data_IF_769662190533
#
_entry.id   IF_769662190533
#
_cell.length_a   1.000
_cell.length_b   1.000
_cell.length_c   1.000
_cell.angle_alpha   90.00
_cell.angle_beta   90.00
_cell.angle_gamma   90.00
#
_symmetry.space_group_name_H-M   'P 1'
#
loop_
_entity.id
_entity.type
_entity.pdbx_description
1 polymer ?
#
# COMPACT_ATOMS: atom_id res chain seq x y z
N UNK A 1 4.63 6.63 -1.09
CA UNK A 1 4.47 5.04 -0.73
C UNK A 1 5.01 4.24 -1.57
N UNK A 2 5.25 3.19 -1.23
CA UNK A 2 5.89 1.89 -1.87
C UNK A 2 5.58 0.88 -2.03
N UNK A 3 4.09 0.58 -2.04
CA UNK A 3 3.06 -0.19 -2.58
C UNK A 3 3.23 -0.51 -4.17
N UNK A 4 3.06 -1.73 -4.53
CA UNK A 4 2.68 -1.97 -5.94
C UNK A 4 1.30 -0.69 -6.43
N UNK A 5 1.75 0.04 -7.76
CA UNK A 5 0.77 0.84 -8.66
C UNK A 5 0.25 1.97 -7.33
N UNK A 6 1.46 2.08 -6.14
CA UNK A 6 0.84 3.03 -5.38
C UNK A 6 0.49 4.53 -6.31
N UNK A 7 -0.55 5.74 -5.85
CA UNK A 7 -0.61 6.59 -6.71
C UNK A 7 0.22 7.26 -6.20
N UNK A 8 0.83 8.29 -7.41
CA UNK A 8 1.89 9.25 -7.46
C UNK A 8 1.12 10.54 -5.85
N UNK A 9 1.71 10.59 -5.24
CA UNK A 9 1.13 12.02 -3.95
C UNK A 9 1.52 12.99 -4.76
N UNK A 10 2.69 13.47 -5.54
CA UNK A 10 2.73 14.52 -6.27
C UNK A 10 1.87 15.02 -6.56
N UNK A 11 1.17 14.20 -7.93
CA UNK A 11 0.15 14.17 -9.06
C UNK A 11 -1.26 15.03 -7.86
N UNK A 12 -1.17 14.14 -6.76
CA UNK A 12 -2.56 14.65 -5.99
C UNK A 12 -2.12 15.95 -5.17
N UNK A 13 -1.12 15.93 -4.78
CA UNK A 13 -0.47 17.94 -4.33
C UNK A 13 -0.53 18.68 -4.94
N UNK A 14 -0.85 18.96 -6.22
CA UNK A 14 -0.81 20.05 -7.21
C UNK A 14 -2.38 20.80 -7.33
N UNK A 15 -1.80 22.41 -7.01
CA UNK A 15 -2.35 23.32 -6.72
C UNK A 15 -3.57 23.10 -4.62
N UNK A 16 -2.26 22.12 -4.30
CA UNK A 16 -3.37 21.91 -2.71
C UNK A 16 -1.99 21.81 -1.82
N UNK A 17 -0.91 22.86 -2.32
CA UNK A 17 0.33 22.94 -1.35
C UNK A 17 0.58 23.80 -0.24
N UNK A 18 -0.45 24.75 -0.86
CA UNK A 18 -0.69 25.58 0.63
C UNK A 18 -1.56 24.51 1.64
N UNK A 19 -2.85 24.29 1.15
CA UNK A 19 -3.60 23.17 2.14
C UNK A 19 -2.43 22.00 3.05
N UNK A 20 -1.32 21.64 2.54
CA UNK A 20 -0.48 20.49 2.76
C UNK A 20 0.14 20.95 4.05
N UNK A 21 0.46 22.76 3.53
CA UNK A 21 1.52 22.88 4.51
C UNK A 21 0.75 23.67 5.98
N UNK A 22 -0.48 24.01 5.26
CA UNK A 22 -1.64 24.30 6.64
C UNK A 22 -1.78 23.17 7.43
N UNK A 23 -1.99 21.91 7.02
CA UNK A 23 -1.99 20.72 7.52
C UNK A 23 -0.82 19.95 8.29
N UNK A 24 0.13 20.47 8.01
CA UNK A 24 1.58 20.49 8.57
C UNK A 24 1.55 20.69 9.66
N UNK A 25 1.36 22.15 9.53
CA UNK A 25 1.54 23.51 10.79
C UNK A 25 1.10 23.25 11.59
N UNK A 26 -0.77 22.84 11.78
CA UNK A 26 -1.53 22.32 12.76
C UNK A 26 -1.12 21.04 13.64
N UNK A 27 -0.69 19.44 12.45
CA UNK A 27 0.06 18.76 13.42
C UNK A 27 1.23 19.20 14.29
N UNK A 28 2.17 20.00 14.08
CA UNK A 28 3.58 20.39 14.58
C UNK A 28 3.05 20.89 15.95
N UNK A 29 1.72 21.87 15.95
CA UNK A 29 1.19 22.80 17.34
C UNK A 29 1.22 21.62 18.54
N UNK A 30 0.40 20.33 17.38
CA UNK A 30 0.15 19.15 18.70
C UNK A 30 1.15 18.59 19.11
N UNK A 31 2.16 17.96 18.08
CA UNK A 31 3.35 17.02 18.47
C UNK A 31 4.46 17.18 17.76
N UNK A 32 5.29 16.81 17.61
CA UNK A 32 6.84 16.52 17.11
C UNK A 32 6.46 16.08 16.09
N UNK A 33 6.44 16.20 14.90
CA UNK A 33 6.12 15.72 13.84
C UNK A 33 6.96 15.66 12.29
N UNK A 34 7.14 14.26 11.78
CA UNK A 34 8.11 13.68 11.07
C UNK A 34 7.27 13.66 9.51
N UNK A 35 7.55 14.10 8.47
CA UNK A 35 7.61 13.79 7.37
C UNK A 35 8.39 12.81 6.52
N UNK A 36 7.94 11.43 6.64
CA UNK A 36 8.86 10.56 5.62
C UNK A 36 8.46 10.65 3.58
N UNK A 37 9.71 10.56 2.88
CA UNK A 37 9.42 11.28 1.96
C UNK A 37 10.75 10.15 1.06
N UNK A 38 10.41 9.63 0.03
CA UNK A 38 11.40 8.96 -1.06
C UNK A 38 12.59 9.99 -1.67
N UNK A 39 13.82 9.45 -1.47
CA UNK A 39 14.74 10.20 -1.90
C UNK A 39 14.78 10.32 -2.99
N UNK A 40 14.27 9.92 -4.11
CA UNK A 40 13.50 10.18 -5.34
C UNK A 40 12.57 11.08 -5.81
N UNK A 41 11.74 11.97 -4.58
CA UNK A 41 10.95 13.15 -4.24
C UNK A 41 11.63 14.46 -4.57
N UNK A 42 10.80 15.14 -5.71
CA UNK A 42 11.19 16.22 -6.04
C UNK A 42 10.58 17.27 -5.84
N UNK A 43 9.85 17.45 -5.22
CA UNK A 43 7.99 18.09 -4.86
C UNK A 43 9.09 19.16 -4.13
N UNK A 44 8.87 20.80 -4.11
CA UNK A 44 9.39 21.53 -3.02
C UNK A 44 8.73 21.34 -2.17
N UNK A 45 7.50 21.67 -2.18
CA UNK A 45 6.36 21.50 -0.84
C UNK A 45 6.23 20.21 0.04
N UNK A 46 6.90 19.20 -0.62
CA UNK A 46 7.56 17.76 0.20
C UNK A 46 8.52 17.81 0.86
N UNK A 47 9.15 18.19 -0.35
CA UNK A 47 11.36 18.13 0.50
C UNK A 47 11.45 19.49 1.41
N UNK A 48 11.09 20.64 1.03
CA UNK A 48 11.08 21.73 2.15
C UNK A 48 9.99 22.21 3.00
N UNK A 49 9.12 21.42 3.61
CA UNK A 49 8.34 21.10 3.87
C UNK A 49 8.33 22.21 5.52
N UNK A 50 8.00 23.07 5.92
CA UNK A 50 8.17 23.46 7.12
C UNK A 50 7.43 23.04 8.47
N UNK A 51 8.37 23.58 9.72
CA UNK A 51 7.88 22.59 10.58
C UNK A 51 7.36 21.10 11.17
N UNK A 52 8.12 20.37 10.47
CA UNK A 52 8.51 19.34 10.45
C UNK A 52 9.69 18.63 10.35
N UNK A 53 10.04 17.79 10.91
CA UNK A 53 11.55 16.80 10.32
C UNK A 53 10.99 16.21 9.37
N UNK A 54 12.05 16.56 8.06
CA UNK A 54 11.52 15.96 6.74
C UNK A 54 13.02 15.00 6.58
N UNK A 55 12.54 13.54 6.86
CA UNK A 55 13.30 12.59 6.02
C UNK A 55 13.32 11.25 4.93
N UNK A 56 14.51 11.63 4.18
CA UNK A 56 14.19 10.60 3.17
C UNK A 56 14.61 9.19 3.18
N UNK A 57 13.85 8.31 2.99
CA UNK A 57 13.78 7.16 2.45
C UNK A 57 14.12 6.18 1.27
N UNK A 58 14.85 5.45 1.04
CA UNK A 58 15.04 5.01 -0.40
C UNK A 58 15.15 3.01 0.64
N UNK A 59 15.15 2.54 -0.84
CA UNK A 59 15.10 1.16 -0.77
C UNK A 59 13.59 0.65 -1.80
N UNK A 60 13.14 -0.67 -1.68
CA UNK A 60 12.00 -1.07 -2.16
C UNK A 60 11.26 -1.41 -1.21
N UNK A 61 9.49 -1.73 -1.90
CA UNK A 61 8.53 -2.10 -0.51
C UNK A 61 9.29 -3.29 0.43
N UNK A 62 9.26 -3.05 2.01
CA UNK A 62 8.30 -1.87 2.38
C UNK A 62 9.02 -0.51 2.93
N UNK A 63 9.88 -0.01 2.19
CA UNK A 63 10.35 0.90 2.63
C UNK A 63 9.47 2.27 2.75
N UNK A 64 8.31 2.31 1.94
CA UNK A 64 7.39 3.67 2.30
C UNK A 64 5.91 3.00 3.29
N UNK A 65 6.29 1.54 3.95
CA UNK A 65 5.33 1.60 5.11
C UNK A 65 6.04 2.64 6.72
N UNK A 66 4.49 2.87 7.30
CA UNK A 66 5.01 3.76 8.33
C UNK A 66 5.63 3.03 9.74
N UNK A 67 5.32 1.81 9.49
CA UNK A 67 5.90 1.62 10.81
C UNK A 67 7.90 0.86 10.55
N UNK A 68 8.25 0.90 9.25
CA UNK A 68 9.37 0.76 9.00
C UNK A 68 10.03 2.06 9.19
N UNK A 69 9.15 3.56 8.91
CA UNK A 69 10.13 4.36 9.22
C UNK A 69 9.92 4.93 10.60
N UNK A 70 8.96 4.83 11.36
CA UNK A 70 9.33 4.97 12.42
C UNK A 70 10.28 4.40 13.48
N UNK A 71 10.52 3.01 13.20
CA UNK A 71 11.59 2.15 13.19
C UNK A 71 12.74 2.77 13.46
N UNK A 72 13.03 3.18 12.32
CA UNK A 72 14.41 3.99 11.76
C UNK A 72 14.32 4.92 12.10
N UNK A 73 13.92 5.92 12.27
CA UNK A 73 13.61 7.59 12.97
C UNK A 73 13.72 7.54 15.08
N UNK A 74 12.69 6.54 15.09
CA UNK A 74 12.79 6.87 16.70
C UNK A 74 11.68 5.63 16.99
N UNK A 75 12.62 4.31 17.35
CA UNK A 75 11.82 3.14 17.61
C UNK A 75 10.71 3.46 18.58
N UNK A 76 9.93 2.83 18.20
CA UNK A 76 8.99 3.01 20.00
C UNK A 76 9.26 1.73 20.58
N UNK A 77 9.24 2.25 21.81
CA UNK A 77 9.38 1.50 23.38
C UNK A 77 8.58 1.80 24.22
N UNK A 78 8.11 0.82 25.25
CA UNK A 78 6.98 0.36 26.34
C UNK A 78 6.92 1.94 27.10
N UNK A 79 5.64 1.93 26.90
CA UNK A 79 5.27 3.12 27.20
C UNK A 79 4.85 4.31 26.39
N UNK A 80 5.40 4.62 25.30
CA UNK A 80 5.49 5.56 24.07
C UNK A 80 4.27 5.27 23.44
N UNK A 81 3.81 6.78 22.93
CA UNK A 81 2.66 6.67 21.91
C UNK A 81 3.61 7.10 20.54
N UNK A 82 2.83 6.97 19.57
CA UNK A 82 3.27 7.32 18.13
C UNK A 82 1.94 7.27 17.33
N UNK A 83 1.57 8.63 16.94
CA UNK A 83 0.20 8.54 15.59
C UNK A 83 0.67 8.76 14.32
N UNK A 84 0.06 8.07 13.52
CA UNK A 84 0.07 7.90 12.04
C UNK A 84 -0.82 9.05 11.36
N UNK A 85 -0.35 9.59 10.64
CA UNK A 85 -1.53 10.05 9.58
C UNK A 85 -0.79 10.13 7.73
N UNK A 86 -1.86 9.81 7.53
CA UNK A 86 -1.88 9.70 5.39
C UNK A 86 -1.47 11.01 5.11
N UNK A 87 -0.56 11.35 4.15
CA UNK A 87 -0.64 12.30 3.68
C UNK A 87 -2.01 13.08 2.97
N UNK A 88 -2.72 11.95 2.42
CA UNK A 88 -4.10 12.91 2.31
C UNK A 88 -4.59 13.21 3.28
N UNK A 89 -4.91 12.63 4.44
CA UNK A 89 -5.35 13.29 5.63
C UNK A 89 -4.65 14.57 6.04
N UNK A 90 -3.88 14.64 5.97
CA UNK A 90 -3.23 15.93 6.24
C UNK A 90 -3.62 17.21 5.03
N UNK A 91 -3.72 17.08 3.87
CA UNK A 91 -4.56 17.97 3.32
C UNK A 91 -5.61 18.26 3.36
N UNK A 92 -6.65 17.30 4.40
CA UNK A 92 -8.30 17.08 4.50
C UNK A 92 -8.09 18.30 5.82
N UNK A 93 -7.55 18.25 6.88
CA UNK A 93 -6.63 19.37 7.87
C UNK A 93 -6.44 20.74 7.56
N UNK A 94 -5.72 20.92 6.66
CA UNK A 94 -5.04 21.64 5.98
C UNK A 94 -6.53 22.55 5.14
N UNK A 95 -7.50 21.74 4.23
CA UNK A 95 -8.62 22.70 3.41
C UNK A 95 -9.36 22.83 5.17
N UNK A 96 -9.83 21.72 6.16
CA UNK A 96 -10.66 22.36 6.42
C UNK A 96 -10.29 23.82 8.00
N UNK A 97 -8.89 23.67 7.62
CA UNK A 97 -8.31 25.07 9.04
C UNK A 97 -8.11 26.37 7.69
N UNK A 98 -8.07 26.40 6.26
CA UNK A 98 -8.34 27.33 5.41
C UNK A 98 -8.93 27.55 5.05
N UNK A 99 -10.51 26.93 4.90
CA UNK A 99 -12.06 27.23 4.84
C UNK A 99 -12.54 27.30 5.73
N UNK A 100 -12.71 26.46 6.69
CA UNK A 100 -13.29 26.18 7.52
C UNK A 100 -14.67 25.44 7.40
N UNK A 101 -14.64 24.01 6.18
CA UNK A 101 -15.37 23.40 5.69
C UNK A 101 -14.72 21.99 5.84
N UNK A 102 -15.69 21.01 6.13
CA UNK A 102 -14.79 19.70 5.95
C UNK A 102 -15.02 19.02 4.30
N UNK A 103 -14.44 19.15 3.83
CA UNK A 103 -13.83 18.33 2.76
C UNK A 103 -12.77 16.94 2.70
N UNK A 104 -13.59 16.09 2.24
CA UNK A 104 -13.00 14.48 1.80
C UNK A 104 -12.59 13.92 1.31
N UNK A 105 -12.68 14.51 0.10
CA UNK A 105 -12.08 14.70 -1.21
C UNK A 105 -10.55 14.43 -1.94
N UNK A 106 -10.54 13.06 -2.05
CA UNK A 106 -8.92 12.72 -2.79
C UNK A 106 -9.22 12.44 -3.79
N UNK A 107 -7.70 12.44 -4.16
CA UNK A 107 -7.62 11.60 -5.57
C UNK A 107 -7.01 9.94 -5.70
N UNK A 108 -8.04 9.55 -6.43
CA UNK A 108 -7.76 7.92 -6.14
C UNK A 108 -6.87 7.73 -7.47
N UNK A 109 -5.83 6.51 -7.64
CA UNK A 109 -5.57 6.19 -8.78
C UNK A 109 -6.31 5.05 -9.34
N UNK A 110 -7.16 4.40 -9.92
CA UNK A 110 -7.70 3.22 -10.57
C UNK A 110 -6.77 2.13 -11.34
N UNK A 111 -6.30 1.27 -11.05
CA UNK A 111 -4.94 0.50 -11.76
C UNK A 111 -5.83 -0.94 -11.94
N UNK A 112 -4.28 -1.57 -11.77
CA UNK A 112 -4.46 -2.81 -12.14
C UNK A 112 -4.69 -3.47 -13.64
N UNK A 113 -4.12 -5.06 -13.90
CA UNK A 113 -4.29 -5.44 -15.44
C UNK A 113 -5.63 -5.31 -16.54
N UNK A 114 -6.49 -5.19 -15.26
CA UNK A 114 -8.05 -5.43 -16.09
C UNK A 114 -8.87 -3.91 -15.78
N UNK A 115 -8.10 -3.12 -15.52
CA UNK A 115 -8.54 -1.59 -16.10
C UNK A 115 -8.17 -1.10 -17.43
N UNK A 116 -9.23 -1.17 -18.49
CA UNK A 116 -8.75 -0.38 -19.52
C UNK A 116 -7.90 0.78 -19.74
N UNK A 117 -8.21 1.72 -19.10
CA UNK A 117 -7.92 2.80 -18.45
C UNK A 117 -7.54 3.24 -17.48
N UNK A 118 -6.56 3.24 -17.10
CA UNK A 118 -6.11 3.84 -15.82
C UNK A 118 -5.71 4.79 -15.99
N UNK A 119 -6.25 5.67 -14.38
CA UNK A 119 -7.04 7.06 -14.36
C UNK A 119 -6.88 7.74 -12.97
N UNK A 120 -6.83 8.31 -13.17
CA UNK A 120 -6.65 9.47 -11.65
C UNK A 120 -7.83 9.69 -11.30
N UNK A 121 -9.04 10.01 -10.55
CA UNK A 121 -10.18 10.28 -10.24
C UNK A 121 -10.42 11.04 -8.72
N UNK A 122 -11.18 11.84 -8.73
CA UNK A 122 -11.72 12.36 -7.41
C UNK A 122 -12.75 12.45 -7.03
N UNK A 123 -12.88 11.20 -6.08
CA UNK A 123 -13.97 10.93 -5.13
C UNK A 123 -14.06 11.09 -3.46
N UNK A 124 -14.65 11.56 -2.78
CA UNK A 124 -15.55 11.62 -1.77
C UNK A 124 -14.73 9.95 -0.93
N UNK A 125 -14.30 10.37 0.30
CA UNK A 125 -14.61 8.95 1.33
C UNK A 125 -15.77 8.01 0.92
N UNK A 126 -15.62 6.97 1.39
CA UNK A 126 -16.77 6.25 1.06
C UNK A 126 -17.54 6.62 -0.72
N UNK A 127 -17.20 7.05 -1.28
CA UNK A 127 -18.08 6.90 -2.62
C UNK A 127 -17.91 5.75 -3.08
N UNK A 128 -19.25 5.01 -4.05
CA UNK A 128 -19.89 4.06 -4.22
C UNK A 128 -19.09 4.07 -5.80
N UNK A 129 -18.85 2.79 -5.81
CA UNK A 129 -17.34 2.12 -6.97
C UNK A 129 -18.16 2.34 -8.43
N UNK A 130 -19.25 1.41 -8.54
CA UNK A 130 -20.08 1.73 -10.22
C UNK A 130 -19.76 2.36 -10.98
N UNK A 131 -19.80 3.82 -10.99
CA UNK A 131 -19.31 4.34 -11.59
C UNK A 131 -18.08 4.52 -12.53
N UNK A 132 -17.18 4.40 -11.52
CA UNK A 132 -15.56 4.12 -11.85
C UNK A 132 -15.38 2.74 -12.41
N UNK A 133 -15.91 1.84 -12.33
CA UNK A 133 -15.78 0.98 -13.01
C UNK A 133 -15.88 0.65 -14.35
N UNK A 134 -17.75 1.27 -14.04
CA UNK A 134 -18.59 1.31 -15.49
C UNK A 134 -18.09 1.12 -16.84
N UNK A 135 -18.10 0.34 -17.10
CA UNK A 135 -16.98 0.31 -19.11
C UNK A 135 -15.93 0.64 -19.30
N UNK A 136 -15.01 0.23 -17.33
CA UNK A 136 -13.73 0.42 -17.78
C UNK A 136 -12.78 -0.58 -16.90
N UNK A 137 -13.71 -1.42 -16.83
CA UNK A 137 -12.72 -2.95 -16.36
C UNK A 137 -13.55 -3.88 -17.67
N UNK A 138 -12.39 -5.03 -18.23
CA UNK A 138 -12.56 -6.44 -18.86
C UNK A 138 -14.09 -7.10 -18.45
N UNK A 139 -14.19 -7.43 -19.56
CA UNK A 139 -15.76 -8.39 -18.51
C UNK A 139 -15.71 -9.71 -19.47
N UNK A 140 -14.72 -10.25 -19.98
CA UNK A 140 -13.85 -11.32 -20.36
C UNK A 140 -13.99 -12.61 -19.54
N UNK A 141 -13.88 -12.13 -17.72
CA UNK A 141 -13.29 -13.08 -16.96
C UNK A 141 -14.16 -12.70 -16.03
N UNK A 142 -13.50 -13.56 -14.62
CA UNK A 142 -13.69 -13.16 -13.38
C UNK A 142 -12.95 -11.83 -12.46
N UNK A 143 -13.32 -10.50 -11.86
CA UNK A 143 -12.37 -10.13 -11.71
C UNK A 143 -12.35 -9.75 -10.49
N UNK A 144 -11.12 -9.72 -9.75
CA UNK A 144 -11.16 -9.32 -8.05
C UNK A 144 -11.46 -7.45 -8.13
N UNK A 145 -11.97 -6.91 -7.43
CA UNK A 145 -12.15 -5.06 -7.51
C UNK A 145 -11.64 -5.49 -5.97
N UNK A 146 -10.69 -4.10 -5.85
CA UNK A 146 -9.74 -4.64 -4.46
C UNK A 146 -9.76 -2.58 -3.90
N UNK A 147 -10.00 -2.03 -2.78
CA UNK A 147 -10.17 -1.16 -2.38
C UNK A 147 -8.58 -0.97 -1.97
N UNK A 148 -7.71 -0.46 -2.12
CA UNK A 148 -6.42 -0.03 -2.02
C UNK A 148 -5.61 -0.97 -2.85
N UNK A 149 -4.45 -1.48 -2.62
CA UNK A 149 -3.46 -2.55 -3.18
C UNK A 149 -3.64 -3.42 -2.71
N UNK A 150 -2.43 -4.34 -3.77
CA UNK A 150 -3.20 -6.15 -3.87
C UNK A 150 -2.33 -6.64 -2.83
N UNK A 151 -1.67 -5.84 -2.17
CA UNK A 151 -1.22 -6.94 -0.59
C UNK A 151 -1.64 -6.57 0.94
N UNK A 152 -2.35 -5.36 0.95
CA UNK A 152 -3.21 -5.15 1.90
C UNK A 152 -4.57 -4.24 1.66
N UNK A 153 -4.92 -4.27 0.62
CA UNK A 153 -6.48 -3.68 -0.06
C UNK A 153 -7.40 -4.93 0.51
N UNK A 154 -8.61 -4.35 0.53
CA UNK A 154 -9.69 -5.10 1.06
C UNK A 154 -10.55 -5.38 -0.65
N UNK A 155 -11.18 -6.77 -1.11
CA UNK A 155 -11.71 -7.20 -1.63
C UNK A 155 -13.55 -6.19 -1.76
N UNK A 156 -13.48 -5.99 -2.77
CA UNK A 156 -15.22 -5.13 -2.79
C UNK A 156 -15.50 -5.52 -3.75
N UNK A 157 -17.12 -5.14 -3.59
CA UNK A 157 -18.06 -5.38 -4.56
C UNK A 157 -17.69 -4.47 -5.64
N UNK A 158 -18.11 -4.73 -6.86
CA UNK A 158 -18.11 -3.85 -7.94
C UNK A 158 -19.60 -2.46 -7.99
N UNK A 159 -20.06 -2.61 -6.92
CA UNK A 159 -21.39 -1.65 -6.51
C UNK A 159 -20.94 -1.56 -5.19
N UNK A 160 -19.65 -2.11 -4.66
CA UNK A 160 -18.89 -1.10 -3.19
C UNK A 160 -18.74 0.12 -2.69
N UNK A 161 -18.08 0.30 -1.80
CA UNK A 161 -17.72 1.95 -1.60
C UNK A 161 -16.01 2.03 -1.10
N UNK A 162 -15.71 3.23 -1.25
CA UNK A 162 -14.28 3.26 -1.35
C UNK A 162 -13.90 3.07 0.07
N UNK A 163 -13.16 2.60 0.37
CA UNK A 163 -12.38 2.24 1.46
C UNK A 163 -11.95 4.03 2.58
N UNK A 164 -12.20 4.11 3.65
CA UNK A 164 -11.71 5.56 4.43
C UNK A 164 -10.42 5.55 4.48
N UNK A 165 -9.57 4.68 4.38
CA UNK A 165 -7.83 5.48 4.15
C UNK A 165 -7.34 4.59 2.93
N UNK A 166 -7.98 4.30 1.81
CA UNK A 166 -7.96 4.01 0.54
C UNK A 166 -7.46 5.23 -0.27
N UNK A 167 -6.67 5.33 -1.39
CA UNK A 167 -6.48 6.39 -2.31
C UNK A 167 -6.26 5.33 -3.58
N UNK A 168 -5.95 4.12 -3.59
CA UNK A 168 -6.27 3.20 -4.78
C UNK A 168 -7.38 2.08 -5.10
N UNK A 169 -7.67 2.09 -6.06
CA UNK A 169 -8.57 1.15 -6.37
C UNK A 169 -7.96 0.27 -7.66
N UNK A 170 -7.81 -0.94 -7.32
CA UNK A 170 -6.82 -2.45 -8.24
C UNK A 170 -7.59 -3.47 -8.59
N UNK A 171 -8.06 -3.41 -9.82
CA UNK A 171 -8.28 -4.51 -10.25
C UNK A 171 -7.28 -5.55 -11.03
N UNK A 172 -7.57 -6.87 -10.76
CA UNK A 172 -7.30 -8.03 -11.43
C UNK A 172 -7.91 -9.31 -11.69
N UNK A 173 -7.50 -10.26 -12.40
CA UNK A 173 -8.17 -11.37 -12.48
C UNK A 173 -8.38 -12.15 -11.65
N UNK A 174 -9.68 -12.74 -10.83
CA UNK A 174 -10.18 -13.95 -9.99
C UNK A 174 -9.45 -15.04 -9.78
N UNK A 175 -9.25 -15.35 -11.38
CA UNK A 175 -8.60 -16.63 -11.53
C UNK A 175 -9.85 -18.18 -10.99
N UNK A 176 -10.52 -17.83 -10.39
CA UNK A 176 -11.03 -19.23 -10.16
C UNK A 176 -11.85 -20.00 -11.08
N UNK A 177 -11.84 -19.46 -12.23
CA UNK A 177 -12.07 -20.08 -13.61
C UNK A 177 -10.87 -21.06 -13.98
N UNK A 178 -9.92 -20.96 -14.02
CA UNK A 178 -8.63 -21.82 -14.52
C UNK A 178 -8.29 -22.96 -13.55
N UNK A 179 -8.47 -23.70 -13.93
CA UNK A 179 -8.14 -25.57 -13.78
C UNK A 179 -7.26 -25.99 -13.79
N UNK A 180 -6.27 -26.01 -13.10
CA UNK A 180 -4.96 -26.79 -13.59
C UNK A 180 -4.65 -28.10 -13.30
N UNK A 181 -4.84 -29.32 -14.24
CA UNK A 181 -4.23 -30.47 -13.87
C UNK A 181 -2.53 -30.53 -13.79
N UNK A 182 -1.60 -31.33 -12.69
CA UNK A 182 -0.11 -31.10 -12.71
C UNK A 182 0.40 -29.70 -12.19
N UNK A 183 -0.42 -29.03 -12.05
CA UNK A 183 -0.10 -27.37 -12.42
C UNK A 183 1.27 -27.02 -11.55
N UNK A 184 1.82 -28.19 -10.57
CA UNK A 184 2.54 -27.79 -9.62
C UNK A 184 4.04 -28.10 -10.80
N UNK A 185 4.18 -28.96 -11.80
CA UNK A 185 5.17 -29.71 -12.43
C UNK A 185 5.26 -28.88 -13.66
N UNK A 186 4.42 -27.86 -13.91
CA UNK A 186 4.43 -26.92 -15.13
C UNK A 186 5.59 -25.99 -15.41
N UNK A 187 6.17 -26.08 -16.90
CA UNK A 187 7.11 -25.07 -16.60
C UNK A 187 6.75 -23.32 -16.45
N UNK A 188 5.20 -22.62 -16.88
CA UNK A 188 5.34 -21.93 -16.40
C UNK A 188 5.87 -21.04 -16.84
N UNK A 189 6.24 -20.47 -18.47
CA UNK A 189 7.16 -19.07 -18.94
C UNK A 189 6.06 -18.16 -19.17
N UNK A 190 5.16 -18.42 -18.83
CA UNK A 190 3.82 -16.74 -18.48
C UNK A 190 3.72 -16.41 -17.02
N UNK A 191 4.37 -17.11 -16.21
CA UNK A 191 4.30 -16.34 -14.41
C UNK A 191 5.05 -16.33 -13.86
N UNK A 192 4.89 -14.64 -12.74
CA UNK A 192 5.85 -14.63 -12.06
C UNK A 192 6.68 -15.47 -11.26
N UNK A 193 7.72 -15.20 -10.77
CA UNK A 193 8.59 -16.41 -10.18
C UNK A 193 9.58 -15.51 -9.40
N UNK A 194 9.73 -15.35 -7.87
CA UNK A 194 10.13 -15.23 -7.31
C UNK A 194 11.61 -15.72 -6.88
N UNK A 195 11.78 -17.36 -7.07
CA UNK A 195 12.77 -18.00 -6.63
C UNK A 195 12.85 -18.43 -7.55
N UNK A 196 12.61 -18.56 -9.26
CA UNK A 196 12.93 -19.19 -10.20
C UNK A 196 12.10 -20.49 -10.08
N UNK A 197 11.17 -21.06 -9.67
CA UNK A 197 10.41 -21.88 -9.61
C UNK A 197 9.72 -22.69 -10.74
N UNK A 198 9.54 -21.45 -11.44
CA UNK A 198 9.07 -21.31 -13.01
C UNK A 198 10.24 -20.94 -14.09
N UNK A 199 10.41 -21.35 -15.26
CA UNK A 199 11.03 -20.96 -16.15
C UNK A 199 10.77 -19.71 -17.13
N UNK A 200 10.30 -18.96 -16.61
CA UNK A 200 9.95 -17.31 -16.98
C UNK A 200 10.75 -16.75 -16.96
N UNK A 201 11.91 -16.49 -15.59
CA UNK A 201 13.00 -16.09 -15.77
C UNK A 201 13.94 -15.99 -16.95
N UNK A 202 14.22 -17.15 -17.75
CA UNK A 202 14.48 -17.51 -19.22
C UNK A 202 13.76 -16.19 -20.33
N UNK A 203 13.28 -15.96 -19.77
CA UNK A 203 12.23 -15.04 -20.74
C UNK A 203 12.61 -13.49 -21.02
N UNK A 204 13.62 -13.35 -20.23
CA UNK A 204 14.16 -11.47 -19.97
C UNK A 204 13.13 -11.26 -19.17
N UNK A 205 13.20 -9.34 -19.84
CA UNK A 205 12.22 -8.40 -19.37
C UNK A 205 11.02 -8.99 -19.72
N UNK A 206 9.83 -9.32 -18.66
CA UNK A 206 8.24 -9.26 -18.88
C UNK A 206 7.24 -8.89 -17.82
N UNK A 207 6.50 -8.50 -18.68
CA UNK A 207 5.01 -8.16 -17.69
C UNK A 207 4.48 -9.54 -17.30
N UNK A 208 4.10 -9.20 -16.82
CA UNK A 208 3.25 -10.58 -15.78
C UNK A 208 1.64 -10.07 -15.60
N UNK A 209 0.38 -10.63 -15.86
CA UNK A 209 -0.72 -10.55 -15.30
C UNK A 209 -0.40 -11.59 -14.34
N UNK A 210 -0.89 -11.13 -13.24
CA UNK A 210 -1.02 -11.60 -11.77
C UNK A 210 -2.50 -11.75 -11.11
N UNK A 211 -2.78 -12.86 -10.94
CA UNK A 211 -4.56 -13.25 -10.45
C UNK A 211 -4.49 -13.50 -8.89
N UNK A 212 -5.34 -13.39 -8.35
CA UNK A 212 -5.67 -13.62 -6.74
C UNK A 212 -5.69 -15.13 -6.50
N UNK A 213 -4.85 -16.20 -7.54
CA UNK A 213 -4.75 -17.31 -6.93
C UNK A 213 -3.54 -17.78 -6.27
N UNK A 214 -4.12 -18.99 -4.96
CA UNK A 214 -2.84 -19.36 -4.30
C UNK A 214 -2.25 -20.52 -4.87
N UNK A 215 -1.25 -20.56 -5.79
CA UNK A 215 0.01 -21.17 -6.45
C UNK A 215 0.23 -22.23 -5.74
N UNK A 216 -0.23 -22.58 -4.65
CA UNK A 216 0.26 -23.81 -4.11
C UNK A 216 -0.85 -24.24 -3.10
N UNK A 217 -0.75 -25.36 -2.03
CA UNK A 217 -1.30 -25.68 -0.78
C UNK A 217 -1.06 -24.65 0.08
N UNK A 218 -1.81 -24.42 1.20
CA UNK A 218 -1.90 -24.23 2.70
C UNK A 218 -0.70 -24.56 2.99
N UNK A 219 -0.20 -24.03 3.99
CA UNK A 219 1.47 -24.79 4.70
C UNK A 219 1.66 -24.07 6.31
N UNK A 220 1.63 -25.00 7.29
CA UNK A 220 2.16 -24.39 7.99
C UNK A 220 3.34 -23.13 8.01
N UNK A 221 3.10 -22.36 9.23
CA UNK A 221 4.45 -21.50 8.97
C UNK A 221 5.85 -22.26 9.79
N UNK A 222 6.69 -22.14 9.25
CA UNK A 222 8.04 -23.06 9.30
C UNK A 222 8.84 -21.97 9.59
N UNK A 223 10.00 -22.68 10.44
CA UNK A 223 11.21 -21.84 10.54
C UNK A 223 11.93 -21.94 9.37
N UNK A 224 12.18 -21.20 8.00
CA UNK A 224 12.63 -20.65 7.00
C UNK A 224 13.49 -20.10 6.83
N UNK A 225 13.91 -18.83 8.54
CA UNK A 225 14.78 -17.60 7.71
C UNK A 225 14.76 -16.92 6.65
N UNK A 226 13.66 -17.31 6.10
CA UNK A 226 12.67 -16.04 4.33
C UNK A 226 12.40 -14.84 5.08
N UNK A 227 11.88 -14.49 5.43
CA UNK A 227 11.89 -13.57 6.76
C UNK A 227 12.64 -12.35 6.92
N UNK A 228 13.69 -12.65 7.84
CA UNK A 228 14.84 -12.36 8.51
C UNK A 228 16.09 -12.00 7.41
N UNK A 229 15.91 -12.15 5.71
CA UNK A 229 16.84 -11.78 5.09
C UNK A 229 16.18 -10.66 4.14
N UNK A 230 15.03 -10.57 4.35
CA UNK A 230 13.92 -9.38 3.55
C UNK A 230 13.08 -8.06 4.59
N UNK A 231 13.46 -8.57 5.69
CA UNK A 231 12.78 -8.05 7.32
C UNK A 231 13.68 -6.66 7.02
N UNK A 232 13.10 -5.50 7.24
CA UNK A 232 13.68 -3.57 7.02
C UNK A 232 13.97 -3.35 8.24
N UNK A 233 13.70 -4.15 9.63
CA UNK A 233 14.02 -4.04 10.87
C UNK A 233 14.80 -4.78 11.45
N UNK A 234 15.40 -4.67 12.39
CA UNK A 234 16.78 -5.86 13.55
C UNK A 234 15.50 -6.25 14.53
N UNK A 235 14.51 -7.04 14.28
CA UNK A 235 13.60 -8.28 15.06
C UNK A 235 13.97 -9.15 14.73
N UNK A 236 12.98 -10.39 14.68
CA UNK A 236 12.86 -11.52 15.15
C UNK A 236 11.35 -11.78 14.26
N UNK A 237 11.25 -11.60 12.94
CA UNK A 237 9.81 -11.60 12.36
C UNK A 237 9.14 -13.10 12.50
N UNK A 238 9.88 -14.00 12.37
CA UNK A 238 8.96 -15.34 12.67
C UNK A 238 8.96 -15.40 13.74
N UNK A 239 9.64 -15.90 14.87
CA UNK A 239 9.44 -15.68 15.84
C UNK A 239 7.88 -15.30 16.99
N UNK A 240 8.22 -13.61 16.10
CA UNK A 240 7.10 -13.00 16.44
C UNK A 240 5.63 -13.50 16.12
N UNK A 241 5.62 -13.62 14.72
CA UNK A 241 4.42 -14.16 14.13
C UNK A 241 4.23 -15.16 14.85
N UNK A 242 5.04 -16.57 14.88
CA UNK A 242 4.45 -17.46 15.96
C UNK A 242 3.95 -17.21 17.42
N UNK A 243 4.63 -16.22 17.97
CA UNK A 243 4.24 -16.00 19.44
C UNK A 243 2.68 -15.70 19.22
N UNK A 244 2.68 -14.71 18.24
CA UNK A 244 0.64 -13.84 17.63
C UNK A 244 0.08 -14.65 17.46
N UNK A 245 0.35 -15.85 16.52
CA UNK A 245 -0.33 -17.31 16.31
C UNK A 245 -1.26 -17.99 17.51
N UNK A 246 0.33 -18.43 18.17
CA UNK A 246 0.11 -18.40 19.64
C UNK A 246 -0.89 -18.33 20.73
N UNK A 247 -1.09 -17.01 20.36
CA UNK A 247 -1.45 -16.11 21.86
C UNK A 247 -0.63 -15.59 22.98
N UNK A 248 0.64 -16.04 22.63
CA UNK A 248 1.94 -15.89 23.79
C UNK A 248 2.30 -14.82 23.77
N UNK A 249 1.74 -13.69 25.01
CA UNK A 249 1.89 -12.12 25.02
C UNK A 249 3.58 -11.98 25.63
N UNK A 250 3.54 -12.95 26.80
CA UNK A 250 5.03 -12.61 27.26
C UNK A 250 6.04 -13.09 26.47
N UNK A 251 6.06 -13.72 25.01
CA UNK A 251 6.80 -13.76 23.77
C UNK A 251 6.39 -12.53 22.74
N UNK A 252 5.52 -11.96 22.82
CA UNK A 252 5.27 -11.05 21.79
C UNK A 252 6.55 -9.79 22.61
N UNK A 253 6.06 -9.48 23.94
CA UNK A 253 6.71 -8.62 24.23
C UNK A 253 8.31 -8.58 24.26
N UNK A 254 8.81 -9.98 24.92
CA UNK A 254 9.73 -9.81 24.54
C UNK A 254 10.90 -10.32 23.58
N UNK A 255 9.92 -10.40 22.24
CA UNK A 255 10.67 -10.23 20.71
C UNK A 255 10.55 -8.79 20.07
#
# INVERSE_FOLDING_TARGET
>A
DSNPLAPDFEFALKGEEANFQTGLDALSKMAKTYLGISVKQKSAALVQAKNVTVTAFDGPHPAGNVGVQINHISPVVKGETVWTISAEAVLFIGRLMNTGRVDMTRTVAVTGSEVLKPAYCKLKVGALLTNVFKGNVTTDKDLRYISGNVLTGKKVSPNGFLGSFDSQLTVIPEGDEIHEMLGWIMPRFNQFSVNRSYFSWLMGKKEYVIDARIKGGERHMIMSNEYDRVFPMDIFPEYLVKAIIAGDIDRMEAL
#
